data_IF_050326857580
#
_entry.id   IF_050326857580
#
_cell.length_a   1.000
_cell.length_b   1.000
_cell.length_c   1.000
_cell.angle_alpha   90.00
_cell.angle_beta   90.00
_cell.angle_gamma   90.00
#
_symmetry.space_group_name_H-M   'P 1'
#
loop_
_entity.id
_entity.type
_entity.pdbx_description
1 polymer ?
#
# COMPACT_ATOMS: atom_id res chain seq x y z
N UNK A 1 -56.53 -16.22 -6.23
CA UNK A 1 -55.61 -15.89 -6.89
C UNK A 1 -54.24 -16.62 -6.77
N UNK A 2 -53.74 -17.04 -8.42
CA UNK A 2 -52.81 -18.27 -8.71
C UNK A 2 -51.65 -16.95 -8.55
N UNK A 3 -50.87 -17.27 -7.35
CA UNK A 3 -49.48 -17.02 -7.42
C UNK A 3 -48.59 -17.89 -7.91
N UNK A 4 -48.75 -17.02 -9.45
CA UNK A 4 -47.23 -17.64 -10.59
C UNK A 4 -45.91 -17.58 -10.01
N UNK A 5 -45.42 -18.85 -9.45
CA UNK A 5 -44.11 -19.11 -8.81
C UNK A 5 -43.36 -19.20 -9.82
N UNK A 6 -42.51 -17.85 -10.34
CA UNK A 6 -41.56 -18.06 -11.12
C UNK A 6 -40.38 -19.55 -11.12
N UNK A 7 -39.83 -20.60 -12.03
CA UNK A 7 -39.18 -21.48 -11.91
C UNK A 7 -37.93 -21.01 -11.14
N UNK A 8 -37.11 -21.41 -10.02
CA UNK A 8 -36.16 -21.22 -9.31
C UNK A 8 -35.06 -20.98 -10.75
N UNK A 9 -34.41 -19.83 -11.19
CA UNK A 9 -33.78 -19.64 -11.94
C UNK A 9 -32.49 -20.65 -11.67
N UNK A 10 -31.90 -21.40 -12.98
CA UNK A 10 -30.88 -22.50 -12.83
C UNK A 10 -29.57 -21.44 -12.57
N UNK A 11 -28.66 -21.77 -11.46
CA UNK A 11 -27.09 -20.99 -11.70
C UNK A 11 -26.67 -21.76 -12.17
N UNK A 12 -25.57 -20.45 -13.31
CA UNK A 12 -24.70 -20.44 -14.25
C UNK A 12 -23.07 -21.27 -12.86
N UNK A 13 -22.88 -21.82 -12.99
CA UNK A 13 -21.80 -22.83 -12.45
C UNK A 13 -20.17 -22.10 -12.78
N UNK A 14 -20.21 -21.94 -14.34
CA UNK A 14 -18.86 -20.94 -14.71
C UNK A 14 -19.01 -19.61 -14.60
N UNK A 15 -20.06 -19.05 -13.56
CA UNK A 15 -19.98 -17.53 -13.52
C UNK A 15 -19.68 -17.59 -11.81
N UNK A 16 -20.17 -18.42 -11.15
CA UNK A 16 -19.95 -18.71 -10.30
C UNK A 16 -18.59 -19.36 -10.17
N UNK A 17 -17.97 -20.00 -10.53
CA UNK A 17 -16.90 -20.18 -10.02
C UNK A 17 -15.67 -18.90 -10.41
N UNK A 18 -15.75 -18.70 -11.48
CA UNK A 18 -15.35 -16.90 -11.97
C UNK A 18 -15.24 -16.16 -10.79
N UNK A 19 -16.43 -16.07 -10.27
CA UNK A 19 -16.74 -14.93 -9.03
C UNK A 19 -16.09 -15.39 -8.14
N UNK A 20 -15.86 -16.65 -7.75
CA UNK A 20 -15.51 -17.34 -6.19
C UNK A 20 -13.61 -16.78 -6.19
N UNK A 21 -13.33 -17.04 -7.91
CA UNK A 21 -11.78 -16.70 -8.13
C UNK A 21 -11.51 -15.42 -7.66
N UNK A 22 -12.11 -14.47 -8.51
CA UNK A 22 -12.17 -13.14 -8.67
C UNK A 22 -12.10 -12.39 -6.75
N UNK A 23 -12.95 -13.10 -6.01
CA UNK A 23 -13.37 -12.72 -4.48
C UNK A 23 -11.65 -13.20 -4.13
N UNK A 24 -11.45 -14.62 -4.12
CA UNK A 24 -10.68 -15.24 -3.60
C UNK A 24 -8.97 -14.52 -4.30
N UNK A 25 -9.04 -13.62 -5.17
CA UNK A 25 -7.53 -13.26 -5.41
C UNK A 25 -7.99 -12.01 -4.62
N UNK A 26 -8.90 -11.15 -4.43
CA UNK A 26 -9.10 -9.61 -3.47
C UNK A 26 -9.05 -9.96 -1.96
N UNK A 27 -9.06 -10.89 -1.89
CA UNK A 27 -8.78 -11.08 -0.46
C UNK A 27 -7.22 -11.49 -0.07
N UNK A 28 -6.47 -12.61 -0.64
CA UNK A 28 -5.38 -12.58 -1.21
C UNK A 28 -4.38 -11.23 -1.03
N UNK A 29 -4.67 -10.56 -2.00
CA UNK A 29 -4.41 -8.85 -2.39
C UNK A 29 -4.29 -8.27 -1.24
N UNK A 30 -5.56 -8.36 -0.17
CA UNK A 30 -5.67 -7.79 0.97
C UNK A 30 -4.42 -8.33 1.67
N UNK A 31 -4.21 -9.54 1.64
CA UNK A 31 -3.19 -10.06 2.66
C UNK A 31 -2.00 -9.75 2.26
N UNK A 32 -1.50 -9.60 1.14
CA UNK A 32 -0.56 -9.23 0.32
C UNK A 32 -0.10 -8.02 1.04
N UNK A 33 -0.82 -6.93 0.92
CA UNK A 33 -0.96 -5.43 1.46
C UNK A 33 -0.62 -5.10 2.73
N UNK A 34 -1.01 -6.31 3.61
CA UNK A 34 -0.86 -6.04 4.88
C UNK A 34 1.07 -6.49 5.36
N UNK A 35 1.12 -7.12 4.64
CA UNK A 35 2.85 -7.90 4.04
C UNK A 35 3.66 -6.52 3.95
N UNK A 36 2.74 -5.74 2.96
CA UNK A 36 3.93 -4.90 2.56
C UNK A 36 3.70 -3.32 3.79
N UNK A 37 2.34 -3.45 3.80
CA UNK A 37 2.33 -2.36 5.46
C UNK A 37 3.88 -2.83 6.83
N UNK A 38 4.06 -4.26 6.80
CA UNK A 38 4.39 -4.76 7.81
C UNK A 38 6.07 -4.59 7.85
N UNK A 39 6.37 -4.93 6.50
CA UNK A 39 7.49 -4.57 5.44
C UNK A 39 8.30 -3.20 5.45
N UNK A 40 7.19 -2.57 5.37
CA UNK A 40 7.52 -1.37 5.58
C UNK A 40 7.44 -0.63 6.92
N UNK A 41 6.88 -0.72 7.85
CA UNK A 41 6.45 -0.48 9.80
C UNK A 41 8.08 -1.37 10.25
N UNK A 42 8.56 -2.01 9.51
CA UNK A 42 10.08 -2.96 10.02
C UNK A 42 11.41 -2.46 9.45
N UNK A 43 11.22 -1.78 8.32
CA UNK A 43 12.31 -1.59 7.96
C UNK A 43 13.07 -2.43 7.08
N UNK A 44 11.78 -3.30 6.84
CA UNK A 44 12.28 -5.02 6.24
C UNK A 44 12.49 -5.17 4.62
N UNK A 45 12.13 -3.95 4.33
CA UNK A 45 12.19 -3.56 2.42
C UNK A 45 13.89 -2.50 2.06
N UNK A 46 13.96 -1.51 3.13
CA UNK A 46 14.89 -1.07 3.31
C UNK A 46 16.61 -2.00 3.54
N UNK A 47 16.13 -2.56 4.66
CA UNK A 47 17.43 -3.54 5.05
C UNK A 47 17.35 -4.82 3.76
N UNK A 48 16.47 -5.73 3.15
CA UNK A 48 16.72 -5.77 1.83
C UNK A 48 17.10 -5.51 0.64
N UNK A 49 17.18 -4.09 0.03
CA UNK A 49 17.52 -3.16 -0.59
C UNK A 49 19.19 -3.08 -1.00
N UNK A 50 19.52 -2.99 0.96
CA UNK A 50 21.31 -3.22 0.65
C UNK A 50 21.84 -4.40 0.05
N UNK A 51 21.40 -5.14 0.25
CA UNK A 51 21.97 -6.85 -0.61
C UNK A 51 20.75 -7.76 -0.43
N UNK A 52 21.22 -9.12 -0.76
CA UNK A 52 20.54 -10.30 -1.23
C UNK A 52 20.82 -10.81 0.71
N UNK A 53 20.08 -11.36 1.23
CA UNK A 53 19.64 -12.13 2.52
C UNK A 53 19.20 -13.13 2.86
N UNK A 54 19.88 -14.13 3.60
CA UNK A 54 18.84 -15.22 4.19
C UNK A 54 18.14 -14.75 5.16
N UNK A 55 17.06 -15.57 5.74
CA UNK A 55 16.21 -14.63 6.61
C UNK A 55 16.84 -14.90 8.17
N UNK A 56 17.75 -15.24 8.60
CA UNK A 56 18.60 -15.18 9.61
C UNK A 56 19.33 -13.78 9.12
N UNK A 57 20.47 -13.59 8.13
CA UNK A 57 21.07 -12.28 8.15
C UNK A 57 20.13 -11.24 7.80
N UNK A 58 18.80 -11.62 7.18
CA UNK A 58 18.04 -9.98 6.96
C UNK A 58 17.45 -9.72 8.96
N UNK A 59 17.29 -10.70 9.27
CA UNK A 59 16.46 -10.23 10.90
C UNK A 59 17.67 -10.06 11.41
N UNK A 60 18.61 -10.55 11.30
CA UNK A 60 20.40 -9.96 12.19
C UNK A 60 20.43 -7.95 11.75
N UNK A 61 20.21 -7.75 10.73
CA UNK A 61 20.74 -6.64 9.58
C UNK A 61 19.76 -6.09 10.25
N UNK A 62 17.78 -6.05 10.04
CA UNK A 62 16.88 -5.60 10.63
C UNK A 62 16.63 -5.64 11.97
N UNK A 63 17.33 -6.12 13.02
CA UNK A 63 17.41 -5.95 14.35
C UNK A 63 15.94 -6.89 14.88
N UNK A 64 15.90 -7.91 13.68
CA UNK A 64 14.24 -8.46 14.37
C UNK A 64 14.14 -10.40 14.29
N UNK A 65 12.92 -10.44 15.08
CA UNK A 65 13.26 -12.39 14.87
C UNK A 65 12.95 -12.86 13.52
N UNK A 66 13.78 -13.93 13.96
CA UNK A 66 13.78 -14.14 12.72
C UNK A 66 12.73 -15.13 12.03
N UNK A 67 12.17 -15.89 13.25
CA UNK A 67 10.92 -16.30 12.91
C UNK A 67 9.80 -15.60 12.17
N UNK A 68 9.46 -14.90 12.29
CA UNK A 68 8.53 -13.74 12.06
C UNK A 68 8.95 -13.31 10.38
N UNK A 69 10.63 -12.98 10.80
CA UNK A 69 11.31 -12.66 9.29
C UNK A 69 10.89 -13.68 8.11
N UNK A 70 11.03 -15.00 8.54
CA UNK A 70 11.24 -15.90 7.69
C UNK A 70 9.89 -16.23 7.13
N UNK A 71 8.73 -16.28 8.32
CA UNK A 71 7.30 -16.03 7.67
C UNK A 71 7.11 -14.84 6.77
N UNK A 72 7.44 -13.51 6.87
CA UNK A 72 7.28 -12.97 6.11
C UNK A 72 7.86 -12.64 4.60
N UNK A 73 9.09 -13.27 4.38
CA UNK A 73 9.61 -13.31 3.33
C UNK A 73 9.10 -14.69 2.47
N UNK A 74 8.70 -15.95 3.05
CA UNK A 74 7.92 -16.56 2.20
C UNK A 74 6.37 -15.83 2.02
N UNK A 75 6.08 -14.90 2.49
CA UNK A 75 4.27 -14.29 1.84
C UNK A 75 4.80 -13.39 0.66
N UNK A 76 6.02 -12.68 0.78
CA UNK A 76 6.28 -11.26 -0.16
C UNK A 76 7.19 -12.25 -1.38
N UNK A 77 7.74 -12.97 -1.02
CA UNK A 77 8.12 -14.26 -2.37
C UNK A 77 7.42 -15.19 -3.49
N UNK A 78 6.58 -15.38 -2.43
CA UNK A 78 5.22 -16.20 -2.79
C UNK A 78 4.51 -15.07 -3.78
N UNK A 79 4.00 -13.67 -3.58
CA UNK A 79 3.78 -12.41 -3.72
C UNK A 79 4.27 -11.70 -5.02
N UNK A 80 5.64 -12.46 -5.27
CA UNK A 80 6.30 -11.85 -6.58
C UNK A 80 6.70 -10.31 -5.88
N UNK A 81 6.77 -10.07 -4.60
CA UNK A 81 7.62 -9.06 -4.35
C UNK A 81 9.32 -8.84 -4.18
N UNK A 82 9.23 -10.14 -3.87
CA UNK A 82 11.43 -10.64 -3.65
C UNK A 82 11.03 -11.92 -4.31
N UNK A 83 12.39 -11.91 -5.03
CA UNK A 83 13.05 -12.71 -5.47
C UNK A 83 13.35 -14.08 -4.98
N UNK A 84 13.53 -15.39 -4.98
CA UNK A 84 14.04 -16.23 -4.34
C UNK A 84 15.03 -17.42 -4.68
N UNK A 85 16.18 -17.49 -3.81
CA UNK A 85 17.32 -18.43 -4.92
C UNK A 85 17.51 -19.52 -4.03
N UNK A 86 16.80 -20.64 -4.28
CA UNK A 86 16.92 -22.34 -3.22
C UNK A 86 18.05 -22.84 -3.55
N UNK A 87 19.47 -22.13 -3.98
CA UNK A 87 20.60 -22.54 -3.84
C UNK A 87 21.37 -22.16 -2.61
N UNK A 88 21.31 -20.58 -2.57
CA UNK A 88 21.95 -19.93 -1.67
C UNK A 88 20.91 -19.41 -1.04
N UNK A 89 19.66 -20.21 -0.78
CA UNK A 89 18.79 -19.85 0.25
C UNK A 89 18.63 -18.37 0.56
N UNK A 90 18.81 -17.51 -0.56
CA UNK A 90 19.02 -15.61 -0.31
C UNK A 90 17.96 -15.15 -1.00
N UNK A 91 17.09 -14.51 -0.08
CA UNK A 91 16.13 -13.48 -1.14
C UNK A 91 16.63 -12.37 -1.42
N UNK A 92 16.14 -11.69 -2.63
CA UNK A 92 16.63 -10.51 -3.15
C UNK A 92 14.96 -9.17 -3.17
N UNK A 93 15.50 -8.23 -3.53
CA UNK A 93 13.97 -7.13 -3.45
C UNK A 93 15.21 -6.63 -4.84
N UNK A 94 14.31 -6.55 -6.10
CA UNK A 94 14.95 -6.24 -7.51
C UNK A 94 14.79 -4.61 -7.12
N UNK A 95 15.85 -4.29 -8.11
CA UNK A 95 16.02 -2.35 -8.12
C UNK A 95 14.77 -2.02 -7.99
N UNK A 96 13.99 -2.43 -8.98
CA UNK A 96 12.91 -1.59 -9.64
C UNK A 96 12.16 -1.61 -8.69
N UNK A 97 11.36 -2.75 -7.71
CA UNK A 97 10.73 -3.03 -6.90
C UNK A 97 10.90 -2.66 -5.75
N UNK A 98 12.44 -1.95 -5.19
CA UNK A 98 12.81 -1.57 -4.39
C UNK A 98 12.72 0.15 -4.32
N UNK A 99 12.81 1.15 -5.53
CA UNK A 99 12.41 2.18 -5.69
C UNK A 99 10.76 2.20 -5.57
N UNK A 100 9.79 1.32 -5.52
CA UNK A 100 8.81 1.08 -5.15
C UNK A 100 8.31 1.64 -3.33
N UNK A 101 9.25 0.79 -3.15
CA UNK A 101 9.11 0.25 -1.56
C UNK A 101 9.79 0.68 -0.56
N UNK A 102 10.78 1.46 -1.33
CA UNK A 102 11.99 2.35 -0.37
C UNK A 102 12.35 3.16 -0.18
N UNK A 103 13.22 4.46 0.01
CA UNK A 103 13.62 5.53 0.62
C UNK A 103 12.28 6.55 -0.08
N UNK A 104 12.53 7.79 -0.11
CA UNK A 104 11.43 9.31 -0.44
C UNK A 104 11.29 9.00 -1.66
N UNK A 105 11.70 8.62 -2.66
CA UNK A 105 11.60 8.75 -3.93
C UNK A 105 10.19 9.30 -4.50
N UNK A 106 9.77 9.49 -5.55
CA UNK A 106 8.07 9.61 -5.67
C UNK A 106 7.73 8.68 -6.19
N UNK A 107 8.43 7.46 -6.78
CA UNK A 107 8.24 6.42 -7.20
C UNK A 107 7.53 5.35 -5.71
N UNK A 108 7.89 6.09 -4.51
CA UNK A 108 7.47 5.39 -3.70
C UNK A 108 6.31 4.87 -3.06
N UNK A 109 5.54 3.73 -3.09
CA UNK A 109 4.11 3.56 -2.75
C UNK A 109 3.87 2.75 -1.26
N UNK A 110 4.86 2.45 -0.83
CA UNK A 110 4.84 1.87 0.64
C UNK A 110 3.97 2.39 1.44
N UNK A 111 4.23 3.41 1.95
CA UNK A 111 3.04 4.52 2.59
C UNK A 111 1.74 4.53 2.49
N UNK A 112 1.55 4.05 1.31
CA UNK A 112 -0.24 3.67 0.58
C UNK A 112 -0.57 2.64 1.45
N UNK A 113 0.12 1.82 1.73
CA UNK A 113 -0.19 0.30 2.68
C UNK A 113 -0.60 0.39 3.85
N UNK A 114 -0.43 0.79 4.55
CA UNK A 114 -0.72 1.67 6.15
C UNK A 114 -2.06 2.44 5.80
N UNK A 115 -2.73 2.82 4.67
CA UNK A 115 -4.03 3.19 4.27
C UNK A 115 -5.17 2.46 4.71
N UNK A 116 -4.79 1.43 4.25
CA UNK A 116 -5.29 -0.01 3.96
C UNK A 116 -6.21 -0.60 5.50
N UNK A 117 -4.78 -0.83 6.13
CA UNK A 117 -5.11 -1.22 7.67
C UNK A 117 -5.87 -0.06 8.06
N UNK A 118 -5.88 1.56 8.03
CA UNK A 118 -6.08 2.76 9.02
C UNK A 118 -8.06 2.67 8.48
N UNK A 119 -8.16 2.65 7.31
CA UNK A 119 -9.75 2.41 6.83
C UNK A 119 -10.01 1.04 7.26
N UNK A 120 -9.19 -0.14 7.59
CA UNK A 120 -10.06 -1.18 8.12
C UNK A 120 -10.52 -0.91 9.29
N UNK A 121 -9.73 -0.48 10.83
CA UNK A 121 -10.14 0.15 11.70
C UNK A 121 -11.49 0.72 12.08
N UNK A 122 -11.70 1.32 10.49
CA UNK A 122 -13.03 2.17 10.65
C UNK A 122 -14.20 1.97 10.01
N UNK A 123 -14.14 0.30 9.41
CA UNK A 123 -15.28 -0.27 8.96
C UNK A 123 -16.14 -0.47 9.52
N UNK A 124 -16.22 -1.47 10.79
CA UNK A 124 -17.37 -1.26 11.88
C UNK A 124 -18.53 0.18 12.16
N UNK A 125 -17.67 1.17 12.35
CA UNK A 125 -18.51 2.40 12.43
C UNK A 125 -18.29 2.89 11.09
N UNK A 126 -17.85 2.86 9.97
CA UNK A 126 -19.18 2.90 8.95
C UNK A 126 -20.20 2.53 8.72
N UNK A 127 -19.96 0.73 9.00
CA UNK A 127 -21.60 0.12 9.06
C UNK A 127 -22.62 0.73 9.46
N UNK A 128 -22.09 1.41 10.99
CA UNK A 128 -23.41 2.19 11.46
C UNK A 128 -23.71 3.32 11.04
N UNK A 129 -22.43 4.25 10.11
CA UNK A 129 -22.88 5.08 9.17
C UNK A 129 -24.15 4.83 8.26
N UNK A 130 -23.72 3.78 7.55
CA UNK A 130 -24.47 2.83 6.83
C UNK A 130 -26.20 3.00 6.60
N UNK A 131 -26.53 2.69 8.47
CA UNK A 131 -27.59 2.54 8.70
C UNK A 131 -28.31 3.90 9.06
N UNK A 132 -27.58 4.61 9.72
CA UNK A 132 -28.14 5.78 10.27
C UNK A 132 -27.86 7.02 10.51
N UNK A 133 -26.76 7.33 9.44
CA UNK A 133 -26.85 8.29 8.06
C UNK A 133 -25.43 9.20 9.12
N UNK A 134 -24.98 10.02 8.93
CA UNK A 134 -23.95 10.94 9.78
C UNK A 134 -22.72 10.48 8.66
N UNK A 135 -21.52 10.58 9.19
CA UNK A 135 -20.19 10.21 8.65
C UNK A 135 -19.05 10.20 9.81
N UNK A 136 -17.72 9.35 9.73
CA UNK A 136 -16.88 10.04 10.67
C UNK A 136 -15.71 11.37 10.60
N UNK A 137 -15.61 11.94 12.00
CA UNK A 137 -15.03 13.10 11.90
C UNK A 137 -13.80 12.52 11.72
N UNK A 138 -13.13 13.36 10.62
CA UNK A 138 -11.75 13.82 10.06
C UNK A 138 -10.99 13.34 11.15
N UNK A 139 -10.87 13.97 12.42
CA UNK A 139 -10.13 14.02 13.36
C UNK A 139 -9.89 12.36 14.19
N UNK A 140 -10.92 11.15 13.67
CA UNK A 140 -10.45 10.14 13.40
C UNK A 140 -9.61 9.29 12.24
N UNK A 141 -9.03 9.53 11.45
CA UNK A 141 -8.35 9.36 10.91
C UNK A 141 -6.80 9.99 10.87
N UNK A 142 -6.86 11.12 12.20
CA UNK A 142 -5.69 11.54 12.37
C UNK A 142 -4.54 11.19 13.24
N UNK A 143 -3.51 10.84 13.41
CA UNK A 143 -2.71 11.64 12.84
C UNK A 143 -1.97 10.68 11.34
N UNK A 144 -2.54 9.59 11.53
CA UNK A 144 -1.68 8.28 10.73
C UNK A 144 -2.34 8.89 9.21
N UNK A 145 -3.59 9.47 8.90
CA UNK A 145 -3.95 9.64 7.29
C UNK A 145 -3.07 10.65 6.75
N UNK A 146 -2.42 11.90 7.46
CA UNK A 146 -1.73 12.83 7.25
C UNK A 146 -0.41 12.43 7.29
N UNK A 147 0.29 11.18 8.05
CA UNK A 147 1.84 10.50 7.87
C UNK A 147 1.53 9.75 6.49
N UNK A 148 0.63 9.24 6.15
CA UNK A 148 0.07 8.46 4.90
C UNK A 148 0.33 9.39 3.48
N UNK A 149 -0.74 10.65 3.95
CA UNK A 149 -0.38 11.38 2.73
C UNK A 149 0.27 12.48 2.63
N UNK A 150 1.53 12.64 3.68
CA UNK A 150 2.84 13.39 3.55
C UNK A 150 4.03 12.15 2.87
N UNK A 151 3.78 11.44 3.32
CA UNK A 151 5.22 9.80 2.87
C UNK A 151 4.10 9.51 1.47
N UNK A 152 3.46 9.57 0.39
CA UNK A 152 2.89 9.90 -0.67
C UNK A 152 3.19 10.57 -1.24
N UNK A 153 2.87 12.33 -0.97
CA UNK A 153 2.97 13.38 -1.80
C UNK A 153 4.51 14.02 -1.50
N UNK A 154 5.23 13.65 -0.20
CA UNK A 154 6.96 14.54 0.07
C UNK A 154 7.99 14.52 -1.52
N UNK A 155 7.61 12.80 -2.38
CA UNK A 155 8.63 12.58 -2.90
C UNK A 155 8.62 13.32 -4.05
N UNK A 156 7.31 13.75 -4.44
CA UNK A 156 6.58 14.26 -6.00
C UNK A 156 6.89 15.72 -5.38
N UNK A 157 6.47 16.12 -4.32
CA UNK A 157 7.11 17.41 -4.17
C UNK A 157 8.47 18.15 -4.34
N UNK A 158 9.61 16.81 -3.47
CA UNK A 158 10.92 17.45 -3.38
C UNK A 158 11.47 17.42 -4.82
N UNK A 159 10.94 15.83 -5.70
CA UNK A 159 11.41 15.79 -6.83
C UNK A 159 10.86 16.73 -7.77
N UNK A 160 9.88 17.21 -7.72
CA UNK A 160 9.21 18.10 -9.32
C UNK A 160 8.78 19.00 -9.21
N UNK A 161 8.56 19.29 -7.77
CA UNK A 161 7.54 21.15 -7.92
C UNK A 161 8.41 22.27 -8.40
N UNK A 162 9.60 22.27 -8.44
CA UNK A 162 10.30 23.52 -8.74
C UNK A 162 10.46 23.23 -10.38
N UNK A 163 11.18 22.08 -10.42
CA UNK A 163 11.16 22.06 -12.20
C UNK A 163 10.24 21.74 -12.95
N UNK A 164 9.30 21.05 -12.45
CA UNK A 164 7.84 20.21 -13.25
C UNK A 164 6.83 21.32 -13.14
N UNK A 165 5.85 21.24 -11.67
CA UNK A 165 5.08 21.67 -11.19
C UNK A 165 4.97 23.36 -11.54
N UNK A 166 5.95 23.72 -11.16
CA UNK A 166 5.91 25.12 -10.97
C UNK A 166 5.82 25.55 -12.59
N UNK A 167 6.82 25.45 -13.52
CA UNK A 167 6.50 25.74 -14.61
C UNK A 167 5.53 25.45 -15.41
N UNK A 168 5.23 24.03 -15.13
CA UNK A 168 3.47 23.83 -15.71
C UNK A 168 2.08 24.86 -15.45
N UNK A 169 2.51 25.40 -14.57
CA UNK A 169 1.30 26.44 -14.27
C UNK A 169 2.00 27.97 -14.81
N UNK A 170 2.82 28.14 -15.54
CA UNK A 170 2.99 29.19 -16.32
C UNK A 170 3.42 30.55 -14.89
N UNK A 171 3.66 30.33 -14.06
CA UNK A 171 4.24 31.34 -12.74
C UNK A 171 5.20 31.06 -12.79
N UNK A 172 6.65 30.53 -13.27
CA UNK A 172 7.71 30.57 -12.80
C UNK A 172 8.40 32.07 -13.10
N UNK A 173 8.07 32.73 -13.76
CA UNK A 173 9.25 33.64 -14.45
C UNK A 173 8.64 35.03 -13.05
N UNK A 174 6.62 34.51 -12.82
CA UNK A 174 6.40 35.80 -11.92
C UNK A 174 7.14 35.15 -10.23
N UNK A 175 7.13 34.03 -10.16
CA UNK A 175 7.56 33.70 -8.77
C UNK A 175 9.02 33.74 -8.63
N UNK A 176 9.59 34.35 -9.92
CA UNK A 176 11.28 34.49 -9.89
C UNK A 176 11.51 36.63 -10.05
N UNK A 177 10.76 36.98 -10.46
CA UNK A 177 10.42 38.29 -10.18
C UNK A 177 9.99 38.69 -8.63
N UNK A 178 9.58 37.74 -7.78
CA UNK A 178 8.77 37.55 -6.29
C UNK A 178 7.63 38.18 -6.55
N UNK A 179 6.62 37.49 -6.28
CA UNK A 179 5.30 37.68 -5.76
C UNK A 179 4.47 37.21 -4.32
N UNK A 180 3.87 37.73 -3.72
CA UNK A 180 3.07 36.93 -2.79
C UNK A 180 2.30 36.08 -3.26
N UNK A 181 2.75 34.40 -2.10
CA UNK A 181 2.81 33.15 -2.36
C UNK A 181 2.05 33.10 -0.71
N UNK A 182 0.60 32.67 -0.79
CA UNK A 182 -0.51 32.25 -0.03
C UNK A 182 -0.14 30.48 -0.70
N UNK A 183 0.21 29.51 0.86
CA UNK A 183 -0.42 27.85 0.34
C UNK A 183 -1.46 28.17 1.78
N UNK A 184 -2.89 27.65 0.96
CA UNK A 184 -4.44 27.14 1.58
C UNK A 184 -4.26 25.52 2.16
N UNK A 185 -3.32 25.39 2.89
CA UNK A 185 -3.50 23.76 3.49
C UNK A 185 -4.58 23.44 4.14
#
# INVERSE_FOLDING_TARGET
MNETHAPPRSLDETRIEAFVEQLFGTYVSGMVNLMVDLGHRTGLFDALAEAPATSEQLAQRAGLNERYVREWLGAVATAGIVDYDGVSRAFTLPAEHAACLTGSGSMNLAPLSKMLALLANHVPEMATVFREGGGIPYERFRPEFTEVMDGLSRGVFDEQLVDVIVPMTGLADRLADGIQVADIG
#
